data_IF_896305793831
#
_entry.id   IF_896305793831
#
_cell.length_a   1.000
_cell.length_b   1.000
_cell.length_c   1.000
_cell.angle_alpha   90.00
_cell.angle_beta   90.00
_cell.angle_gamma   90.00
#
_symmetry.space_group_name_H-M   'P 1'
#
loop_
_entity.id
_entity.type
_entity.pdbx_description
1 polymer ?
#
# COMPACT_ATOMS: atom_id res chain seq x y z
N UNK A 1 -55.38 -34.81 -14.11
CA UNK A 1 -53.97 -35.58 -14.19
C UNK A 1 -53.20 -35.15 -14.81
N UNK A 2 -53.36 -34.38 -16.23
CA UNK A 2 -52.40 -33.89 -17.30
C UNK A 2 -52.68 -32.58 -16.78
N UNK A 3 -53.61 -31.61 -16.43
CA UNK A 3 -53.41 -30.63 -16.09
C UNK A 3 -52.74 -30.30 -14.84
N UNK A 4 -52.74 -31.08 -14.10
CA UNK A 4 -51.65 -30.89 -12.49
C UNK A 4 -50.56 -30.93 -12.69
N UNK A 5 -50.22 -32.00 -13.89
CA UNK A 5 -48.51 -32.39 -14.06
C UNK A 5 -47.65 -31.25 -14.27
N UNK A 6 -48.80 -30.25 -15.62
CA UNK A 6 -48.39 -29.27 -16.11
C UNK A 6 -48.06 -28.11 -15.30
N UNK A 7 -49.30 -27.98 -14.55
CA UNK A 7 -48.96 -26.66 -13.63
C UNK A 7 -47.69 -27.24 -12.09
N UNK A 8 -47.24 -28.28 -12.22
CA UNK A 8 -46.43 -28.59 -11.22
C UNK A 8 -44.72 -28.50 -11.99
N UNK A 9 -45.39 -28.77 -12.99
CA UNK A 9 -43.59 -28.52 -14.33
C UNK A 9 -43.26 -27.24 -14.35
N UNK A 10 -44.49 -26.15 -14.52
CA UNK A 10 -44.37 -24.52 -14.34
C UNK A 10 -43.82 -24.11 -13.20
N UNK A 11 -44.14 -24.83 -12.44
CA UNK A 11 -44.27 -23.66 -10.88
C UNK A 11 -42.45 -24.13 -10.81
N UNK A 12 -41.84 -25.52 -11.08
CA UNK A 12 -40.31 -26.22 -11.03
C UNK A 12 -39.50 -25.04 -11.86
N UNK A 13 -40.09 -24.73 -13.12
CA UNK A 13 -39.27 -23.87 -14.25
C UNK A 13 -39.19 -22.12 -13.57
N UNK A 14 -39.76 -21.98 -12.67
CA UNK A 14 -40.00 -20.70 -12.31
C UNK A 14 -39.11 -20.45 -10.60
N UNK A 15 -39.07 -21.72 -10.30
CA UNK A 15 -38.53 -21.40 -9.12
C UNK A 15 -37.04 -21.39 -9.09
N UNK A 16 -36.57 -22.27 -10.37
CA UNK A 16 -34.85 -22.70 -10.86
C UNK A 16 -34.38 -21.26 -11.51
N UNK A 17 -35.35 -20.41 -12.01
CA UNK A 17 -35.00 -19.25 -12.88
C UNK A 17 -34.61 -18.06 -11.52
N UNK A 18 -35.03 -18.28 -10.42
CA UNK A 18 -34.66 -16.68 -9.34
C UNK A 18 -33.20 -17.27 -9.13
N UNK A 19 -32.87 -18.42 -8.80
CA UNK A 19 -31.67 -18.64 -7.84
C UNK A 19 -30.68 -18.29 -9.33
N UNK A 20 -30.68 -18.64 -10.58
CA UNK A 20 -29.91 -18.70 -11.41
C UNK A 20 -29.38 -17.29 -11.78
N UNK A 21 -30.63 -16.12 -11.46
CA UNK A 21 -30.72 -14.71 -11.77
C UNK A 21 -29.53 -14.04 -10.74
N UNK A 22 -30.16 -14.60 -9.64
CA UNK A 22 -29.11 -14.01 -8.23
C UNK A 22 -27.78 -14.54 -8.60
N UNK A 23 -27.38 -15.59 -8.91
CA UNK A 23 -25.85 -16.12 -9.32
C UNK A 23 -24.74 -15.32 -10.49
N UNK A 24 -26.18 -14.89 -11.09
CA UNK A 24 -25.92 -14.00 -12.82
C UNK A 24 -25.50 -13.18 -12.42
N UNK A 25 -26.36 -11.80 -11.60
CA UNK A 25 -25.97 -10.60 -10.66
C UNK A 25 -24.64 -10.29 -9.83
N UNK A 26 -24.63 -11.48 -9.15
CA UNK A 26 -23.33 -11.97 -8.33
C UNK A 26 -21.58 -12.28 -9.40
N UNK A 27 -22.12 -12.73 -10.73
CA UNK A 27 -21.29 -13.41 -11.39
C UNK A 27 -20.94 -11.86 -11.93
N UNK A 28 -21.97 -10.91 -12.59
CA UNK A 28 -21.71 -9.91 -13.22
C UNK A 28 -20.91 -8.41 -12.82
N UNK A 29 -21.24 -8.68 -11.26
CA UNK A 29 -20.41 -8.00 -10.30
C UNK A 29 -19.11 -8.15 -10.04
N UNK A 30 -19.21 -9.58 -9.75
CA UNK A 30 -17.57 -9.26 -9.77
C UNK A 30 -16.73 -9.58 -11.11
N UNK A 31 -17.20 -9.83 -12.23
CA UNK A 31 -16.69 -9.35 -13.47
C UNK A 31 -16.42 -7.82 -13.39
N UNK A 32 -17.15 -7.03 -13.13
CA UNK A 32 -17.45 -5.50 -12.96
C UNK A 32 -16.07 -5.03 -11.84
N UNK A 33 -16.44 -5.69 -11.14
CA UNK A 33 -15.03 -5.11 -10.06
C UNK A 33 -13.53 -5.62 -10.69
N UNK A 34 -13.82 -6.93 -10.94
CA UNK A 34 -12.21 -7.82 -12.04
C UNK A 34 -11.65 -6.78 -13.08
N UNK A 35 -12.98 -6.10 -13.80
CA UNK A 35 -12.43 -5.02 -14.88
C UNK A 35 -12.11 -3.70 -14.46
N UNK A 36 -12.55 -3.08 -13.41
CA UNK A 36 -12.34 -2.19 -12.70
C UNK A 36 -10.68 -2.32 -11.93
N UNK A 37 -10.49 -3.28 -11.50
CA UNK A 37 -9.13 -3.43 -11.12
C UNK A 37 -8.39 -4.08 -12.14
N UNK A 38 -8.59 -4.45 -13.08
CA UNK A 38 -7.66 -4.92 -14.43
C UNK A 38 -7.44 -3.26 -14.80
N UNK A 39 -8.66 -2.91 -15.28
CA UNK A 39 -8.19 -1.17 -15.73
C UNK A 39 -7.11 -0.25 -14.90
N UNK A 40 -7.73 -0.28 -13.76
CA UNK A 40 -6.54 0.71 -13.01
C UNK A 40 -5.42 -0.17 -13.10
N UNK A 41 -5.10 -1.14 -13.12
CA UNK A 41 -4.01 -2.06 -12.72
C UNK A 41 -3.46 -1.85 -14.05
N UNK A 42 -3.44 -1.45 -15.51
CA UNK A 42 -3.41 -1.79 -16.45
C UNK A 42 -2.81 0.21 -16.59
N UNK A 43 -3.71 1.13 -16.63
CA UNK A 43 -3.23 2.61 -15.80
C UNK A 43 -1.85 2.77 -15.60
N UNK A 44 -2.27 1.80 -13.99
CA UNK A 44 -0.64 1.92 -13.45
C UNK A 44 0.37 1.51 -14.48
N UNK A 45 0.27 0.42 -14.75
CA UNK A 45 1.07 -0.14 -16.00
C UNK A 45 1.55 0.82 -16.74
N UNK A 46 0.78 1.49 -17.72
CA UNK A 46 0.82 2.55 -18.84
C UNK A 46 2.06 3.37 -18.20
N UNK A 47 1.43 3.99 -16.94
CA UNK A 47 2.08 5.10 -16.57
C UNK A 47 3.77 4.89 -15.74
N UNK A 48 3.39 3.56 -15.37
CA UNK A 48 5.02 3.11 -15.52
C UNK A 48 5.48 2.83 -16.06
N UNK A 49 5.29 2.28 -17.28
CA UNK A 49 5.75 1.64 -18.93
C UNK A 49 6.21 3.48 -19.05
N UNK A 50 5.12 4.53 -19.36
CA UNK A 50 5.79 5.61 -19.64
C UNK A 50 7.23 6.76 -18.88
N UNK A 51 6.42 6.43 -17.91
CA UNK A 51 8.00 6.79 -16.91
C UNK A 51 9.19 6.60 -17.14
N UNK A 52 9.13 4.88 -17.25
CA UNK A 52 10.29 3.71 -18.02
C UNK A 52 10.74 4.39 -19.23
N UNK A 53 9.87 4.75 -19.87
CA UNK A 53 10.07 5.16 -21.16
C UNK A 53 10.90 6.26 -21.37
N UNK A 54 10.23 7.52 -20.49
CA UNK A 54 10.63 8.52 -20.50
C UNK A 54 12.15 9.08 -19.42
N UNK A 55 12.26 8.02 -18.84
CA UNK A 55 13.73 8.10 -18.21
C UNK A 55 14.87 6.75 -19.26
N UNK A 56 14.18 6.22 -19.86
CA UNK A 56 15.19 5.62 -21.11
C UNK A 56 15.89 6.41 -21.51
N UNK A 57 14.66 7.05 -22.64
CA UNK A 57 15.38 8.25 -23.93
C UNK A 57 15.98 9.32 -22.93
N UNK A 58 15.69 9.64 -21.45
CA UNK A 58 16.78 10.69 -21.10
C UNK A 58 17.78 10.33 -20.97
N UNK A 59 18.16 8.66 -20.48
CA UNK A 59 19.87 8.25 -20.98
C UNK A 59 20.06 7.83 -21.68
N UNK A 60 19.21 8.00 -23.08
CA UNK A 60 19.89 7.78 -24.40
C UNK A 60 20.34 9.13 -25.26
N UNK A 61 19.54 10.38 -24.28
CA UNK A 61 19.86 11.45 -24.61
C UNK A 61 21.18 12.03 -24.46
N UNK A 62 21.21 11.60 -22.50
CA UNK A 62 22.48 12.16 -21.92
C UNK A 62 23.91 10.81 -22.66
N UNK A 63 23.45 9.93 -23.04
CA UNK A 63 24.53 8.91 -23.16
C UNK A 63 24.91 9.69 -24.83
N UNK A 64 24.31 9.88 -25.61
CA UNK A 64 24.45 10.77 -26.94
C UNK A 64 24.91 11.97 -27.07
N UNK A 65 24.77 12.60 -26.17
CA UNK A 65 25.08 14.10 -25.68
C UNK A 65 26.92 13.07 -25.10
N UNK A 66 26.89 13.06 -24.54
CA UNK A 66 28.41 12.55 -24.45
C UNK A 66 29.52 12.40 -25.55
N UNK A 67 28.67 10.73 -25.94
CA UNK A 67 29.30 10.38 -27.21
C UNK A 67 29.85 11.52 -28.29
N UNK A 68 28.44 12.71 -28.18
CA UNK A 68 28.82 13.88 -29.25
C UNK A 68 29.87 14.50 -28.83
N UNK A 69 30.03 14.89 -27.45
CA UNK A 69 31.09 15.35 -26.60
C UNK A 69 32.32 14.93 -26.89
N UNK A 70 32.72 13.59 -26.69
CA UNK A 70 33.81 13.47 -26.94
C UNK A 70 33.87 13.28 -28.29
N UNK A 71 33.53 13.01 -29.20
CA UNK A 71 33.68 13.38 -30.83
C UNK A 71 34.40 14.47 -31.24
N UNK A 72 33.34 15.80 -30.71
CA UNK A 72 33.67 16.72 -31.12
C UNK A 72 34.96 17.13 -30.32
N UNK A 73 35.77 16.64 -29.58
CA UNK A 73 36.74 16.57 -28.94
C UNK A 73 37.85 16.35 -29.54
N UNK A 74 37.48 14.62 -29.72
CA UNK A 74 38.89 14.05 -30.39
C UNK A 74 38.74 14.80 -31.84
N UNK A 75 38.52 16.04 -32.17
CA UNK A 75 38.27 16.91 -33.67
C UNK A 75 39.25 17.88 -33.13
N UNK A 76 39.63 18.21 -32.01
CA UNK A 76 39.94 19.91 -31.17
C UNK A 76 41.70 19.02 -30.76
N UNK A 77 42.42 18.96 -32.24
CA UNK A 77 44.14 18.53 -31.74
C UNK A 77 44.83 19.52 -31.13
N UNK A 78 44.14 20.58 -30.33
CA UNK A 78 45.27 21.64 -29.64
C UNK A 78 44.94 21.65 -28.40
N UNK A 79 44.31 20.72 -27.65
CA UNK A 79 43.75 21.26 -25.97
C UNK A 79 45.03 20.90 -25.36
N UNK A 80 45.69 21.49 -24.07
CA UNK A 80 46.52 21.90 -23.50
C UNK A 80 46.11 20.71 -22.43
N UNK A 81 47.64 19.97 -21.54
CA UNK A 81 47.57 19.39 -20.73
C UNK A 81 46.49 19.35 -19.36
N UNK A 82 46.27 20.89 -19.58
CA UNK A 82 45.24 20.60 -18.75
C UNK A 82 43.89 20.47 -19.46
N UNK A 83 43.56 20.75 -20.50
CA UNK A 83 41.61 20.74 -21.12
C UNK A 83 42.01 18.54 -20.55
N UNK A 84 42.82 17.98 -21.49
CA UNK A 84 42.92 16.47 -21.17
C UNK A 84 42.85 15.80 -19.62
N UNK A 85 43.57 16.66 -18.61
CA UNK A 85 43.44 16.18 -17.15
C UNK A 85 42.03 16.80 -16.26
N UNK A 86 41.10 17.71 -16.87
CA UNK A 86 39.88 18.01 -16.71
C UNK A 86 38.46 17.20 -17.75
N UNK A 87 39.41 17.04 -18.50
CA UNK A 87 38.33 15.50 -18.99
C UNK A 87 38.51 14.26 -18.19
N UNK A 88 39.23 14.19 -18.08
CA UNK A 88 39.67 12.55 -17.33
C UNK A 88 39.10 12.91 -16.16
N UNK A 89 39.32 14.20 -15.40
CA UNK A 89 38.33 14.27 -14.32
C UNK A 89 36.84 14.49 -14.29
N UNK A 90 36.23 14.76 -15.73
CA UNK A 90 34.86 14.82 -15.83
C UNK A 90 34.48 13.26 -15.98
N UNK A 91 35.08 12.63 -16.71
CA UNK A 91 34.73 11.27 -17.12
C UNK A 91 34.42 10.24 -16.32
N UNK A 92 35.62 10.66 -15.05
CA UNK A 92 35.69 9.95 -13.78
C UNK A 92 34.70 10.33 -12.74
N UNK A 93 34.08 11.54 -12.83
CA UNK A 93 33.14 12.30 -12.07
C UNK A 93 31.73 11.44 -12.85
N UNK A 94 31.45 11.34 -14.16
CA UNK A 94 30.37 10.78 -14.71
C UNK A 94 30.13 9.06 -14.61
N UNK A 95 30.88 8.43 -14.72
CA UNK A 95 31.47 7.31 -14.19
C UNK A 95 31.18 6.95 -12.53
N UNK A 96 31.10 7.58 -11.94
CA UNK A 96 30.55 7.65 -10.52
C UNK A 96 29.43 7.85 -10.45
N UNK A 97 28.79 8.84 -11.18
CA UNK A 97 27.74 9.32 -11.49
C UNK A 97 26.53 8.09 -11.91
N UNK A 98 27.00 7.49 -12.88
CA UNK A 98 26.37 6.46 -13.58
C UNK A 98 26.23 5.47 -12.31
N UNK A 99 27.42 4.94 -11.89
CA UNK A 99 27.33 4.18 -10.90
C UNK A 99 26.09 4.15 -9.81
N UNK A 100 26.29 5.40 -9.18
CA UNK A 100 25.38 5.79 -8.29
C UNK A 100 23.78 5.67 -8.85
N UNK A 101 23.76 6.09 -9.71
CA UNK A 101 22.12 6.04 -10.41
C UNK A 101 21.92 4.24 -10.01
N UNK A 102 22.64 3.64 -11.15
CA UNK A 102 22.50 2.16 -10.85
C UNK A 102 21.89 1.44 -9.91
N UNK A 103 23.20 1.88 -8.71
CA UNK A 103 22.39 1.22 -7.64
C UNK A 103 21.38 2.12 -7.29
N UNK A 104 20.95 3.68 -7.11
CA UNK A 104 19.92 3.75 -6.56
C UNK A 104 18.87 3.05 -7.31
N UNK A 105 18.90 2.32 -9.01
CA UNK A 105 17.65 1.69 -9.52
C UNK A 105 17.79 0.56 -9.08
N UNK A 106 18.23 -0.80 -8.57
CA UNK A 106 18.77 -1.65 -8.27
C UNK A 106 17.89 -1.65 -6.70
N UNK A 107 18.22 -0.35 -5.79
CA UNK A 107 17.63 -0.21 -4.04
C UNK A 107 16.24 -0.45 -4.71
N UNK A 108 15.68 0.81 -5.26
CA UNK A 108 14.32 0.49 -5.69
C UNK A 108 13.73 -0.20 -6.25
N UNK A 109 13.89 -0.97 -7.03
CA UNK A 109 13.46 -2.67 -8.05
C UNK A 109 13.44 -3.18 -6.68
N UNK A 110 14.59 -3.16 -5.83
CA UNK A 110 14.47 -3.78 -4.67
C UNK A 110 13.12 -3.87 -3.43
N UNK A 111 13.28 -2.60 -3.68
CA UNK A 111 11.82 -1.95 -2.57
C UNK A 111 10.82 -2.39 -2.99
N UNK A 112 10.58 -2.27 -4.04
CA UNK A 112 9.58 -2.50 -4.87
C UNK A 112 8.76 -3.93 -4.86
N UNK A 113 10.03 -4.80 -4.95
CA UNK A 113 10.05 -6.15 -5.02
C UNK A 113 9.40 -6.46 -3.58
N UNK A 114 9.74 -6.37 -2.53
CA UNK A 114 9.88 -6.42 -1.21
C UNK A 114 8.11 -6.12 -0.82
N UNK A 115 7.50 -5.27 -1.17
CA UNK A 115 6.27 -4.49 -1.08
C UNK A 115 5.56 -5.44 -2.04
N UNK A 116 5.99 -5.46 -2.82
CA UNK A 116 4.87 -6.35 -3.67
C UNK A 116 4.53 -7.71 -3.18
N UNK A 117 5.43 -8.72 -2.32
CA UNK A 117 5.79 -9.65 -1.96
C UNK A 117 4.88 -9.71 -0.86
N UNK A 118 5.20 -8.62 0.23
CA UNK A 118 4.18 -8.05 1.36
C UNK A 118 3.02 -7.93 1.00
N UNK A 119 2.49 -7.43 0.27
CA UNK A 119 0.83 -6.90 -0.31
C UNK A 119 0.61 -8.53 -1.03
N UNK A 120 1.04 -9.52 -1.38
CA UNK A 120 0.58 -10.29 -2.23
C UNK A 120 0.96 -11.52 -0.56
N UNK A 121 1.60 -11.67 0.62
CA UNK A 121 1.44 -12.52 1.56
C UNK A 121 0.06 -11.70 2.21
N UNK A 122 0.13 -10.49 2.32
CA UNK A 122 -1.18 -10.07 3.36
C UNK A 122 -2.45 -10.29 2.70
N UNK A 123 -2.84 -10.14 1.11
CA UNK A 123 -3.48 -10.78 0.30
C UNK A 123 -4.40 -12.05 0.91
N UNK A 124 -3.06 -12.57 0.55
CA UNK A 124 -3.34 -14.44 0.69
C UNK A 124 -3.98 -14.63 2.26
N UNK A 125 -3.23 -14.05 2.88
CA UNK A 125 -3.58 -14.53 4.78
C UNK A 125 -4.35 -13.88 5.08
N UNK A 126 -4.62 -12.48 4.60
CA UNK A 126 -5.97 -11.79 4.96
C UNK A 126 -7.56 -12.19 4.57
N UNK A 127 -7.32 -13.00 2.85
CA UNK A 127 -8.40 -13.66 2.32
C UNK A 127 -9.07 -12.03 1.57
N UNK A 128 -9.33 -12.75 0.34
CA UNK A 128 -9.53 -11.39 -0.77
C UNK A 128 -10.68 -10.75 -0.63
N UNK A 129 -11.69 -11.68 0.07
CA UNK A 129 -13.08 -11.96 0.14
C UNK A 129 -14.10 -10.93 1.09
N UNK A 130 -13.74 -9.98 2.21
CA UNK A 130 -14.03 -9.37 2.93
C UNK A 130 -13.97 -7.97 2.72
N UNK A 131 -15.30 -7.48 2.02
CA UNK A 131 -15.63 -6.46 1.72
C UNK A 131 -15.61 -5.17 2.31
N UNK A 132 -15.07 -5.69 4.10
CA UNK A 132 -14.73 -4.78 5.45
C UNK A 132 -13.26 -4.06 5.71
N UNK A 133 -12.43 -4.97 4.21
CA UNK A 133 -10.75 -4.88 4.36
C UNK A 133 -10.86 -4.53 3.08
N UNK A 134 -9.77 -3.39 2.96
CA UNK A 134 -9.07 -3.06 2.25
C UNK A 134 -8.01 -3.31 2.29
N UNK A 135 -6.99 -3.73 0.81
CA UNK A 135 -5.63 -3.62 0.84
C UNK A 135 -4.98 -2.62 0.11
N UNK A 136 -3.97 -1.56 -0.09
CA UNK A 136 -3.78 -0.91 -0.91
C UNK A 136 -2.44 -0.44 -1.01
N UNK A 137 -1.57 -0.02 -1.49
CA UNK A 137 -0.16 0.19 -1.73
C UNK A 137 -0.06 1.77 -2.42
N UNK A 138 0.16 2.59 -1.65
CA UNK A 138 0.57 3.91 -2.25
C UNK A 138 2.40 4.39 -1.49
N UNK A 139 2.45 4.92 -3.04
CA UNK A 139 4.42 5.04 -2.57
C UNK A 139 5.30 4.02 -2.14
N UNK A 140 5.18 2.83 -2.14
CA UNK A 140 5.36 1.99 -1.44
C UNK A 140 5.22 1.69 -0.24
N UNK A 141 4.78 2.14 0.59
CA UNK A 141 3.71 1.70 1.51
C UNK A 141 2.33 1.03 1.79
N UNK A 142 2.54 0.34 2.77
CA UNK A 142 0.96 -0.63 2.40
C UNK A 142 -0.01 -0.48 3.48
N UNK A 143 -0.76 0.12 2.71
CA UNK A 143 -2.35 0.34 3.74
C UNK A 143 -3.02 -1.40 4.06
N UNK A 144 -3.55 -1.59 5.31
CA UNK A 144 -4.79 -2.27 5.29
C UNK A 144 -6.11 -1.42 6.18
N UNK A 145 -6.88 -1.34 5.04
CA UNK A 145 -8.31 -0.38 5.90
C UNK A 145 -9.31 -1.07 6.64
N UNK A 146 -9.30 -1.52 7.93
CA UNK A 146 -10.48 -2.38 8.47
C UNK A 146 -11.63 -1.09 8.99
N UNK A 147 -12.76 -1.62 8.40
CA UNK A 147 -13.91 -0.92 8.49
C UNK A 147 -13.95 -0.93 10.65
N UNK A 148 -14.48 0.09 11.08
CA UNK A 148 -14.60 0.05 12.31
C UNK A 148 -15.31 -1.17 13.10
N UNK A 149 -16.78 -0.86 12.24
CA UNK A 149 -17.65 -2.18 12.59
C UNK A 149 -17.49 -3.52 13.16
N UNK A 150 -15.94 -4.08 12.13
CA UNK A 150 -15.58 -5.57 13.24
C UNK A 150 -14.95 -5.38 13.90
N UNK A 151 -14.38 -4.02 14.21
CA UNK A 151 -13.10 -4.06 15.28
C UNK A 151 -13.53 -3.64 17.07
N UNK A 152 -15.05 -2.89 16.58
CA UNK A 152 -15.42 -2.26 17.69
C UNK A 152 -16.89 -2.17 17.74
N UNK A 153 -17.37 -1.97 19.34
CA UNK A 153 -18.62 -1.66 19.13
C UNK A 153 -18.95 -0.35 19.23
N UNK A 154 -19.85 0.57 18.48
CA UNK A 154 -20.40 1.86 18.46
C UNK A 154 -19.69 2.55 19.96
N UNK A 155 -18.91 3.75 19.84
CA UNK A 155 -18.23 4.33 21.12
C UNK A 155 -17.22 3.72 21.45
N UNK A 156 -16.93 2.43 21.49
CA UNK A 156 -15.93 1.27 22.35
C UNK A 156 -14.94 1.33 21.35
N UNK A 157 -13.80 1.25 22.40
CA UNK A 157 -12.49 0.59 21.99
C UNK A 157 -12.12 -0.92 22.44
N UNK A 158 -12.85 -1.60 23.01
CA UNK A 158 -12.64 -2.96 23.22
C UNK A 158 -13.16 -3.82 21.85
N UNK A 159 -11.79 -4.44 21.80
CA UNK A 159 -11.82 -4.82 20.18
C UNK A 159 -12.43 -6.37 20.29
N UNK A 160 -13.26 -6.55 19.21
CA UNK A 160 -13.97 -8.06 19.04
C UNK A 160 -13.20 -8.80 18.81
N UNK A 161 -14.06 -10.31 18.59
CA UNK A 161 -12.97 -11.76 18.58
C UNK A 161 -13.23 -12.00 17.41
N UNK A 162 -13.62 -11.74 16.19
CA UNK A 162 -13.65 -11.70 14.87
C UNK A 162 -12.72 -10.26 14.28
N UNK A 163 -12.05 -9.61 15.43
CA UNK A 163 -11.16 -8.29 14.57
C UNK A 163 -9.79 -9.13 15.22
N UNK A 164 -9.59 -10.18 16.67
CA UNK A 164 -8.52 -10.57 16.55
C UNK A 164 -8.33 -11.28 15.72
N UNK A 165 -9.38 -12.42 15.03
CA UNK A 165 -8.87 -13.60 13.88
C UNK A 165 -8.23 -12.41 12.89
N UNK A 166 -8.46 -11.35 12.66
CA UNK A 166 -7.93 -10.50 11.80
C UNK A 166 -6.86 -10.16 11.62
N UNK A 167 -6.88 -9.05 12.98
CA UNK A 167 -5.38 -8.82 13.75
C UNK A 167 -3.76 -10.36 13.48
N UNK A 168 -4.43 -11.75 13.69
CA UNK A 168 -3.79 -12.63 14.02
C UNK A 168 -3.09 -13.10 12.81
N UNK A 169 -3.90 -12.61 11.45
CA UNK A 169 -3.57 -12.61 10.24
C UNK A 169 -2.86 -11.18 9.95
N UNK A 170 -2.71 -11.27 10.49
CA UNK A 170 -2.09 -9.46 10.12
C UNK A 170 -0.78 -9.46 10.48
N UNK A 171 -0.42 -9.79 11.65
CA UNK A 171 0.18 -10.09 12.85
C UNK A 171 1.51 -10.88 12.46
N UNK A 172 0.74 -12.25 11.92
CA UNK A 172 1.68 -13.39 11.35
C UNK A 172 2.49 -12.77 9.66
N UNK A 173 1.74 -12.26 9.15
CA UNK A 173 2.85 -11.50 8.18
C UNK A 173 3.60 -10.77 8.84
N UNK A 174 3.24 -9.43 9.64
CA UNK A 174 4.25 -8.36 10.33
C UNK A 174 5.39 -9.14 10.99
N UNK A 175 5.38 -9.96 11.38
CA UNK A 175 6.24 -11.18 12.45
C UNK A 175 6.87 -11.59 11.33
N UNK A 176 6.95 -12.12 9.83
CA UNK A 176 8.01 -12.58 9.13
C UNK A 176 8.38 -11.53 8.63
N UNK A 177 8.29 -10.33 8.57
CA UNK A 177 9.22 -9.19 8.36
C UNK A 177 9.35 -7.76 9.59
N UNK A 178 10.60 -8.42 10.11
CA UNK A 178 11.08 -7.46 10.82
C UNK A 178 11.71 -6.07 10.71
N UNK A 179 11.84 -6.08 9.53
CA UNK A 179 12.31 -5.11 8.64
C UNK A 179 11.52 -3.90 8.51
N UNK A 180 10.27 -4.07 8.88
CA UNK A 180 9.52 -3.12 8.57
C UNK A 180 8.57 -2.60 10.13
N UNK A 181 7.70 -1.31 9.71
CA UNK A 181 7.57 -0.84 11.21
C UNK A 181 5.86 -1.01 10.43
N UNK A 182 4.84 -0.86 11.83
CA UNK A 182 3.78 -1.22 11.60
C UNK A 182 2.86 -0.01 12.36
N UNK A 183 2.13 0.74 11.69
CA UNK A 183 1.53 1.70 12.36
C UNK A 183 0.20 1.74 12.47
N UNK A 184 -0.24 1.51 13.76
CA UNK A 184 -1.86 1.43 13.55
C UNK A 184 -2.43 2.99 13.69
N UNK A 185 -3.49 3.16 12.67
CA UNK A 185 -4.13 4.38 12.79
C UNK A 185 -5.27 4.34 13.11
N UNK A 186 -6.09 5.06 14.03
CA UNK A 186 -7.64 5.03 13.94
C UNK A 186 -8.03 6.61 13.59
N UNK A 187 -9.00 6.16 13.19
CA UNK A 187 -10.01 7.53 12.48
C UNK A 187 -11.63 7.39 13.08
N UNK A 188 -12.08 8.53 13.42
CA UNK A 188 -13.30 8.98 13.78
C UNK A 188 -14.29 9.34 12.18
N UNK A 189 -15.11 9.41 12.08
CA UNK A 189 -16.15 10.57 11.82
C UNK A 189 -16.02 11.67 12.54
N UNK A 190 -16.86 12.56 11.68
CA UNK A 190 -17.17 14.13 12.43
C UNK A 190 -18.34 14.00 13.68
N UNK A 191 -18.86 12.96 14.11
CA UNK A 191 -19.99 13.37 15.16
C UNK A 191 -19.15 13.58 16.63
N UNK A 192 -19.42 14.51 17.14
CA UNK A 192 -18.78 14.68 18.53
C UNK A 192 -18.73 13.43 19.27
N UNK A 193 -17.55 13.00 19.46
CA UNK A 193 -17.55 11.98 20.69
C UNK A 193 -18.10 12.72 22.25
N UNK A 194 -19.09 12.04 22.88
CA UNK A 194 -19.46 12.34 24.00
C UNK A 194 -18.38 11.66 25.37
N UNK A 195 -17.87 13.01 25.75
CA UNK A 195 -16.68 12.69 27.24
C UNK A 195 -17.79 11.69 28.15
N UNK A 196 -16.80 10.53 28.86
CA UNK A 196 -17.18 9.78 29.41
C UNK A 196 -16.56 9.51 30.70
N UNK A 197 -15.98 10.93 30.68
CA UNK A 197 -14.85 11.16 31.52
C UNK A 197 -13.29 10.51 31.44
N UNK A 198 -13.09 9.47 30.73
CA UNK A 198 -12.17 8.84 30.70
C UNK A 198 -11.10 9.54 29.30
N UNK A 199 -12.44 9.62 28.18
CA UNK A 199 -11.94 10.24 26.51
C UNK A 199 -12.57 11.28 26.61
N UNK A 200 -12.14 12.48 26.13
CA UNK A 200 -12.48 13.51 25.85
C UNK A 200 -12.95 13.98 24.86
N UNK A 201 -12.45 13.46 23.69
CA UNK A 201 -12.97 13.79 22.00
C UNK A 201 -12.93 12.80 21.24
N UNK A 202 -12.65 12.85 19.77
CA UNK A 202 -12.45 11.91 19.01
C UNK A 202 -10.70 11.37 18.95
N UNK A 203 -10.57 12.51 19.31
CA UNK A 203 -8.84 12.10 19.44
C UNK A 203 -8.29 11.23 20.29
N UNK A 204 -8.87 11.07 21.20
CA UNK A 204 -8.78 10.41 22.42
C UNK A 204 -9.24 8.56 21.97
N UNK A 205 -10.56 9.14 21.35
CA UNK A 205 -11.20 8.00 21.26
C UNK A 205 -10.47 6.78 20.17
N UNK A 206 -9.86 7.67 19.12
CA UNK A 206 -9.15 7.24 17.77
C UNK A 206 -7.55 6.84 18.47
N UNK A 207 -6.91 7.33 19.52
CA UNK A 207 -6.17 7.01 19.61
C UNK A 207 -6.04 5.75 20.80
N UNK A 208 -7.05 5.76 21.41
CA UNK A 208 -7.32 4.66 22.54
C UNK A 208 -7.64 3.34 21.62
N UNK A 209 -8.36 2.93 20.45
CA UNK A 209 -8.72 2.03 19.46
C UNK A 209 -7.21 1.96 19.12
N UNK A 210 -6.58 2.35 18.68
CA UNK A 210 -4.89 2.11 17.62
C UNK A 210 -4.19 1.34 18.88
N UNK A 211 -4.14 2.28 19.98
CA UNK A 211 -3.22 1.51 21.41
C UNK A 211 -3.77 0.07 22.40
N UNK A 212 -5.29 0.28 22.00
CA UNK A 212 -6.02 -1.41 22.14
C UNK A 212 -5.61 -2.01 21.02
N UNK A 213 -5.22 -2.05 19.62
CA UNK A 213 -4.95 -3.02 18.84
C UNK A 213 -3.40 -3.45 18.62
N UNK A 214 -2.66 -2.57 19.15
CA UNK A 214 -0.97 -2.54 19.50
C UNK A 214 -0.65 -3.37 20.61
N UNK A 215 -1.69 -3.38 21.98
CA UNK A 215 -1.71 -4.55 22.54
C UNK A 215 -2.17 -5.62 22.34
N UNK A 216 -3.18 -5.71 21.87
CA UNK A 216 -3.19 -7.18 21.10
C UNK A 216 -2.42 -7.97 20.27
N UNK A 217 -1.76 -7.56 19.14
CA UNK A 217 -1.04 -7.53 18.41
C UNK A 217 0.66 -7.94 19.55
N UNK A 218 0.89 -7.06 20.41
CA UNK A 218 2.26 -7.19 21.19
C UNK A 218 1.52 -8.35 22.31
N UNK A 219 0.61 -8.53 23.09
CA UNK A 219 0.28 -9.46 23.69
C UNK A 219 -0.08 -11.14 23.40
N UNK A 220 -0.94 -10.56 22.27
CA UNK A 220 -2.23 -12.22 21.30
C UNK A 220 -0.66 -12.94 20.78
N UNK A 221 -0.39 -11.51 19.88
CA UNK A 221 0.12 -12.58 18.57
C UNK A 221 1.72 -12.04 18.55
N UNK A 222 2.65 -11.75 19.63
CA UNK A 222 3.93 -11.82 19.93
C UNK A 222 4.31 -10.73 19.28
N UNK A 223 3.94 -9.83 18.03
CA UNK A 223 4.58 -8.46 17.39
C UNK A 223 5.62 -7.72 18.69
N UNK A 224 6.90 -7.41 17.64
CA UNK A 224 7.65 -6.62 18.81
C UNK A 224 7.54 -4.87 19.00
N UNK A 225 6.86 -5.17 20.07
CA UNK A 225 6.91 -3.49 20.34
C UNK A 225 7.36 -2.63 19.75
N UNK A 226 9.00 -2.86 19.15
CA UNK A 226 10.04 -2.32 18.88
C UNK A 226 9.26 -1.82 17.13
N UNK A 227 8.47 -2.49 16.58
CA UNK A 227 7.25 -2.46 15.20
C UNK A 227 6.63 -1.58 15.50
N UNK A 228 5.65 -1.62 16.44
CA UNK A 228 4.62 -1.18 16.34
C UNK A 228 4.40 0.42 17.10
N UNK A 229 3.98 1.34 16.19
CA UNK A 229 3.31 2.42 16.29
C UNK A 229 1.64 3.15 16.71
N UNK A 230 1.02 3.16 17.87
CA UNK A 230 0.12 3.72 17.97
C UNK A 230 -0.51 5.21 17.57
N UNK A 231 -1.02 5.30 16.38
CA UNK A 231 -1.63 6.97 16.09
C UNK A 231 -3.12 7.23 16.49
N UNK A 232 -3.55 8.28 16.45
CA UNK A 232 -5.08 8.64 16.17
C UNK A 232 -4.64 9.85 15.06
N UNK A 233 -6.20 10.36 14.43
CA UNK A 233 -6.00 11.03 13.31
C UNK A 233 -7.51 11.89 13.46
N UNK A 234 -8.35 11.18 14.51
CA UNK A 234 -9.61 11.81 15.16
C UNK A 234 -10.66 11.74 13.65
N UNK A 235 -11.29 12.96 13.63
CA UNK A 235 -12.11 13.42 12.28
C UNK A 235 -11.15 13.92 11.54
N UNK A 236 -10.41 14.24 11.61
CA UNK A 236 -9.25 15.60 10.48
C UNK A 236 -9.07 14.71 9.26
N UNK A 237 -8.62 13.54 8.90
CA UNK A 237 -8.41 12.97 7.87
C UNK A 237 -9.54 12.31 7.28
N UNK A 238 -10.84 12.50 6.92
CA UNK A 238 -11.66 11.37 6.24
C UNK A 238 -11.71 10.84 4.89
N UNK A 239 -11.68 10.04 4.79
CA UNK A 239 -11.96 9.47 3.34
C UNK A 239 -12.79 10.17 2.12
N UNK A 240 -14.02 9.82 2.64
CA UNK A 240 -15.73 10.50 2.06
C UNK A 240 -15.76 11.89 3.03
N UNK A 241 -16.48 12.54 2.61
CA UNK A 241 -17.45 13.90 2.54
C UNK A 241 -18.33 13.09 4.04
N UNK A 242 -18.36 13.75 5.34
CA UNK A 242 -19.13 13.43 6.33
C UNK A 242 -20.70 13.40 6.13
N UNK A 243 -21.00 13.59 5.19
CA UNK A 243 -22.75 14.22 4.89
C UNK A 243 -23.46 13.24 4.78
N UNK A 244 -22.96 12.18 4.86
CA UNK A 244 -24.65 10.96 4.79
C UNK A 244 -24.16 9.62 6.23
N UNK A 245 -24.97 8.70 6.73
CA UNK A 245 -24.40 7.68 7.89
C UNK A 245 -23.43 6.77 6.97
N UNK A 246 -24.13 6.39 5.98
CA UNK A 246 -22.78 5.65 4.94
C UNK A 246 -21.56 6.03 4.79
N UNK A 247 -21.41 7.15 4.78
CA UNK A 247 -20.17 7.92 4.59
C UNK A 247 -19.46 7.94 5.82
N UNK A 248 -20.05 8.26 6.71
CA UNK A 248 -19.43 8.13 8.35
C UNK A 248 -19.38 7.07 8.81
N UNK A 249 -19.99 6.20 8.01
CA UNK A 249 -19.34 4.52 8.34
C UNK A 249 -17.69 4.46 7.81
N UNK A 250 -17.59 4.84 6.12
CA UNK A 250 -16.78 4.46 5.61
C UNK A 250 -15.40 5.70 6.34
N UNK A 251 -15.49 6.17 6.99
CA UNK A 251 -14.56 7.56 7.38
C UNK A 251 -14.18 6.31 8.67
N UNK A 252 -15.13 5.90 9.46
CA UNK A 252 -15.08 5.21 10.82
C UNK A 252 -14.14 3.97 10.59
N UNK A 253 -13.00 4.35 10.81
CA UNK A 253 -12.17 2.83 10.49
C UNK A 253 -10.82 2.69 10.84
N UNK A 254 -9.91 1.87 10.59
CA UNK A 254 -8.53 1.40 11.51
C UNK A 254 -7.90 1.34 10.53
N UNK A 255 -6.61 2.14 9.60
CA UNK A 255 -5.93 1.37 9.21
C UNK A 255 -4.50 1.03 9.78
N UNK A 256 -3.87 0.06 9.31
CA UNK A 256 -3.01 -0.31 9.58
C UNK A 256 -1.84 -0.15 8.56
N UNK A 257 -1.15 0.41 8.67
CA UNK A 257 0.23 0.91 7.60
C UNK A 257 1.28 0.35 7.97
N UNK A 258 2.08 -0.31 6.79
CA UNK A 258 3.20 -0.90 6.75
C UNK A 258 3.94 -0.79 5.86
N UNK A 259 5.19 0.02 7.06
CA UNK A 259 5.96 1.04 5.87
C UNK A 259 7.27 -0.01 6.47
N UNK A 260 8.50 0.27 5.60
CA UNK A 260 10.08 -0.02 5.09
C UNK A 260 10.30 1.02 6.48
N UNK A 261 11.36 0.24 6.92
CA UNK A 261 12.34 1.49 8.39
C UNK A 261 13.32 2.25 7.62
N UNK A 262 12.92 3.38 7.93
CA UNK A 262 13.54 4.53 6.80
C UNK A 262 15.01 4.42 7.34
N UNK A 263 15.26 4.15 8.69
CA UNK A 263 17.09 4.07 8.51
C UNK A 263 17.70 2.86 7.95
N UNK A 264 17.02 1.85 7.85
CA UNK A 264 17.83 0.97 7.11
C UNK A 264 18.15 1.57 5.13
N UNK A 265 17.38 2.38 4.94
CA UNK A 265 17.70 3.38 3.52
C UNK A 265 18.79 4.29 3.79
N UNK A 266 18.75 5.21 5.13
CA UNK A 266 19.72 6.09 5.09
C UNK A 266 21.25 5.16 5.61
N UNK A 267 20.95 3.81 6.16
CA UNK A 267 22.28 3.07 6.55
C UNK A 267 22.85 2.57 5.16
N UNK A 268 21.88 2.25 4.59
CA UNK A 268 22.63 1.89 2.76
C UNK A 268 23.06 3.12 1.72
N UNK A 269 22.79 4.28 1.82
CA UNK A 269 22.89 5.24 1.44
C UNK A 269 24.47 5.85 1.97
N UNK A 270 24.30 6.06 3.72
CA UNK A 270 25.35 5.88 4.73
C UNK A 270 26.85 4.96 4.09
N UNK A 271 26.62 3.81 3.97
CA UNK A 271 27.75 2.82 3.90
C UNK A 271 28.10 3.10 2.40
N UNK A 272 27.11 3.47 1.35
CA UNK A 272 28.14 3.88 0.20
C UNK A 272 28.62 5.04 -0.20
N UNK A 273 28.26 5.93 0.68
CA UNK A 273 29.05 7.15 0.86
C UNK A 273 30.30 6.97 1.52
N UNK A 274 30.05 6.06 2.81
CA UNK A 274 31.48 6.03 3.27
C UNK A 274 32.68 4.88 3.06
N UNK A 275 32.11 4.42 2.08
CA UNK A 275 33.03 3.32 1.36
C UNK A 275 34.19 3.94 0.09
N UNK A 276 34.28 5.30 0.10
CA UNK A 276 35.03 6.02 -0.73
C UNK A 276 36.24 6.92 0.05
N UNK A 277 36.91 6.05 1.15
CA UNK A 277 38.51 6.48 1.52
C UNK A 277 39.05 5.19 1.52
#
# INVERSE_FOLDING_TARGET
>A
MKRVILALSLVALLTTSCGTKKKIAELENKNKEIQDLLNTATIKLNTCLTEKEAMANQMDFLKKNNSDLINNMGNMTTLSAKGAENIEKALESIKEKDLKITRMQDALTKKDSVTLALVTSLKRSVGISDPDIEINVEKGVVFISIADKLLFKSGSYVVSDRAKEILGKVAKVVNDKPDFECMVEGHTDNVPFISNGTLLDNWDLSVKRSTAIVRILTKDFGVSPRQLIAAGRGEFVPLVENNSAENRTTNRRTRIVVMPKIDQFYDMIEKEMKNKK
#
